data_IF_787313395487
#
_entry.id   IF_787313395487
#
_cell.length_a   1.000
_cell.length_b   1.000
_cell.length_c   1.000
_cell.angle_alpha   90.00
_cell.angle_beta   90.00
_cell.angle_gamma   90.00
#
_symmetry.space_group_name_H-M   'P 1'
#
loop_
_entity.id
_entity.type
_entity.pdbx_description
1 polymer ?
#
# COMPACT_ATOMS: atom_id res chain seq x y z
N UNK A 1 7.71 21.97 -8.22
CA UNK A 1 6.76 20.71 -7.85
C UNK A 1 6.14 21.39 -6.33
N UNK A 2 4.48 21.14 -6.81
CA UNK A 2 3.63 21.45 -5.16
C UNK A 2 3.39 19.67 -4.72
N UNK A 3 3.47 19.97 -3.49
CA UNK A 3 2.32 19.10 -2.87
C UNK A 3 1.03 18.93 -2.52
N UNK A 4 0.32 18.16 -2.89
CA UNK A 4 -1.30 18.44 -2.55
C UNK A 4 -2.02 17.60 -1.63
N UNK A 5 -2.38 18.52 -1.07
CA UNK A 5 -3.51 17.42 0.15
C UNK A 5 -4.78 17.05 -1.18
N UNK A 6 -5.03 15.34 -0.70
CA UNK A 6 -6.23 15.21 -1.53
C UNK A 6 -6.43 13.55 -1.22
N UNK A 7 -7.13 12.96 -1.88
CA UNK A 7 -7.64 11.45 -1.86
C UNK A 7 -7.11 11.11 -3.13
N UNK A 8 -6.32 10.28 -2.86
CA UNK A 8 -5.35 9.25 -4.07
C UNK A 8 -6.56 9.01 -5.13
N UNK A 9 -7.58 8.38 -5.14
CA UNK A 9 -8.23 8.52 -6.09
C UNK A 9 -8.58 9.52 -6.68
N UNK A 10 -8.58 11.04 -6.67
CA UNK A 10 -8.84 11.82 -7.24
C UNK A 10 -7.13 12.56 -7.66
N UNK A 11 -6.42 11.90 -8.13
CA UNK A 11 -5.15 11.84 -8.15
C UNK A 11 -5.41 13.28 -9.35
N UNK A 12 -5.73 12.24 -10.31
CA UNK A 12 -6.09 13.06 -11.75
C UNK A 12 -6.55 14.85 -12.18
N UNK A 13 -7.29 15.41 -10.90
CA UNK A 13 -7.34 16.33 -11.04
C UNK A 13 -6.52 17.59 -10.51
N UNK A 14 -5.36 16.92 -10.15
CA UNK A 14 -4.03 17.59 -9.96
C UNK A 14 -3.06 17.40 -10.82
N UNK A 15 -3.27 16.64 -11.75
CA UNK A 15 -2.20 16.14 -13.09
C UNK A 15 -2.49 17.34 -14.29
N UNK A 16 -1.08 18.06 -14.14
CA UNK A 16 -1.16 19.15 -15.18
C UNK A 16 -0.61 19.19 -16.40
N UNK A 17 -0.35 17.58 -16.66
CA UNK A 17 0.77 16.87 -18.29
C UNK A 17 0.32 15.21 -17.56
N UNK A 18 0.74 14.59 -18.84
CA UNK A 18 -0.02 13.09 -18.57
C UNK A 18 1.40 12.72 -18.13
N UNK A 19 1.57 11.99 -17.18
CA UNK A 19 2.93 11.40 -16.61
C UNK A 19 3.58 10.22 -17.35
N UNK A 20 4.68 10.29 -17.27
CA UNK A 20 5.47 9.09 -17.86
C UNK A 20 5.43 7.92 -16.75
N UNK A 21 5.91 8.59 -15.53
CA UNK A 21 5.52 8.00 -14.42
C UNK A 21 4.68 7.83 -13.13
N UNK A 22 3.54 6.97 -12.45
CA UNK A 22 3.54 7.03 -11.49
C UNK A 22 3.75 5.74 -10.52
N UNK A 23 3.72 6.69 -9.42
CA UNK A 23 4.19 5.18 -7.96
C UNK A 23 2.95 5.46 -6.84
N UNK A 24 2.69 4.33 -6.41
CA UNK A 24 2.25 4.41 -5.09
C UNK A 24 2.99 3.27 -4.63
N UNK A 25 3.38 3.60 -3.63
CA UNK A 25 4.80 3.09 -2.76
C UNK A 25 4.37 2.57 -1.60
N UNK A 26 5.21 1.86 -0.63
CA UNK A 26 4.92 1.26 0.63
C UNK A 26 3.17 0.98 0.63
N UNK A 27 2.80 0.52 1.82
CA UNK A 27 1.42 0.20 1.78
C UNK A 27 0.15 1.17 1.43
N UNK A 28 0.74 2.49 0.55
CA UNK A 28 -0.21 3.20 0.52
C UNK A 28 -1.90 2.54 0.04
N UNK A 29 -1.52 1.43 -1.04
CA UNK A 29 -2.42 1.08 -1.79
C UNK A 29 -3.49 -0.08 -0.69
N UNK A 30 -2.92 -0.34 -0.39
CA UNK A 30 -3.54 -1.24 1.36
C UNK A 30 -4.59 -0.39 1.81
N UNK A 31 -4.37 1.17 1.86
CA UNK A 31 -5.10 2.03 2.78
C UNK A 31 -6.79 2.58 1.83
N UNK A 32 -6.75 2.03 1.03
CA UNK A 32 -8.24 2.08 -0.32
C UNK A 32 -9.37 1.34 0.78
N UNK A 33 -10.39 1.23 0.53
CA UNK A 33 -11.60 0.92 1.13
C UNK A 33 -12.26 -0.36 0.70
N UNK A 34 -11.86 -0.92 -0.39
CA UNK A 34 -12.28 -2.30 -1.00
C UNK A 34 -10.82 -2.13 -2.21
N UNK A 35 -11.51 -3.59 -2.69
CA UNK A 35 -10.71 -3.92 -3.91
C UNK A 35 -11.45 -3.43 -5.07
N UNK A 36 -12.24 -2.65 -5.33
CA UNK A 36 -13.10 -2.31 -6.70
C UNK A 36 -12.37 -0.56 -6.54
N UNK A 37 -12.16 0.09 -5.23
CA UNK A 37 -11.35 1.54 -5.44
C UNK A 37 -10.11 1.24 -5.81
N UNK A 38 -9.43 0.04 -5.75
CA UNK A 38 -7.74 -0.41 -6.18
C UNK A 38 -8.02 -0.85 -7.72
N UNK A 39 -8.74 -1.00 -8.32
CA UNK A 39 -9.75 -1.72 -9.48
C UNK A 39 -9.45 -0.43 -10.59
N UNK A 40 -10.85 0.80 -9.63
CA UNK A 40 -10.92 2.46 -10.08
C UNK A 40 -9.49 2.96 -10.00
N UNK A 41 -8.62 2.93 -9.00
CA UNK A 41 -7.09 3.67 -9.41
C UNK A 41 -6.82 3.17 -10.55
N UNK A 42 -6.13 1.92 -10.66
CA UNK A 42 -5.90 1.13 -11.79
C UNK A 42 -6.26 1.75 -12.89
N UNK A 43 -7.41 1.94 -12.95
CA UNK A 43 -7.98 2.33 -14.48
C UNK A 43 -7.30 3.84 -14.62
N UNK A 44 -7.89 4.70 -13.43
CA UNK A 44 -7.22 5.83 -13.90
C UNK A 44 -5.61 5.98 -14.01
N UNK A 45 -5.11 5.41 -13.28
CA UNK A 45 -3.14 5.17 -14.16
C UNK A 45 -3.50 4.64 -15.66
N UNK A 46 -4.07 3.99 -15.58
CA UNK A 46 -3.79 3.76 -17.30
C UNK A 46 -4.22 4.51 -18.23
N UNK A 47 -5.46 4.95 -17.69
CA UNK A 47 -5.41 5.95 -18.34
C UNK A 47 -4.93 7.28 -19.32
N UNK A 48 -4.97 7.79 -17.39
CA UNK A 48 -3.62 9.27 -17.48
C UNK A 48 -2.20 9.27 -17.56
N UNK A 49 -1.05 7.70 -18.09
CA UNK A 49 -0.36 7.54 -18.62
C UNK A 49 0.19 7.76 -19.58
N UNK A 50 1.36 7.93 -20.28
CA UNK A 50 1.61 8.09 -21.22
C UNK A 50 2.03 6.76 -21.62
N UNK A 51 2.52 6.51 -23.16
CA UNK A 51 2.75 5.67 -24.04
C UNK A 51 4.19 5.90 -24.30
N UNK A 52 5.35 5.33 -23.82
CA UNK A 52 5.45 4.03 -23.46
C UNK A 52 5.60 4.98 -21.66
N UNK A 53 4.52 4.15 -20.90
CA UNK A 53 4.75 4.45 -19.14
C UNK A 53 4.36 3.81 -18.10
N UNK A 54 4.63 3.72 -17.03
CA UNK A 54 5.03 2.92 -16.03
C UNK A 54 4.49 3.37 -14.74
N UNK A 55 3.68 1.96 -14.25
CA UNK A 55 2.80 2.33 -12.65
C UNK A 55 4.19 1.49 -11.92
N UNK A 56 4.42 2.45 -10.72
CA UNK A 56 5.06 1.65 -9.77
C UNK A 56 4.56 1.23 -8.62
N UNK A 57 3.81 -0.14 -7.70
CA UNK A 57 3.42 0.12 -7.04
C UNK A 57 4.27 -0.73 -5.87
N UNK A 58 4.54 -0.60 -4.45
CA UNK A 58 5.09 -1.63 -3.16
C UNK A 58 3.60 -1.76 -2.67
N UNK A 59 3.62 -2.73 -1.56
CA UNK A 59 3.22 -3.00 -0.73
C UNK A 59 3.58 -4.77 0.10
N UNK A 60 2.93 -4.96 0.81
CA UNK A 60 2.68 -5.87 1.99
C UNK A 60 2.04 -7.19 1.51
N UNK A 61 2.49 -8.39 1.22
CA UNK A 61 1.35 -9.43 0.77
C UNK A 61 0.76 -9.80 2.45
N UNK A 62 -0.52 -9.00 2.81
CA UNK A 62 -1.32 -9.69 3.55
C UNK A 62 -2.36 -10.98 3.47
N UNK A 63 -2.08 -10.94 1.91
CA UNK A 63 -3.13 -12.41 1.61
C UNK A 63 -3.23 -13.35 2.80
N UNK A 64 -1.78 -13.90 3.14
CA UNK A 64 -1.64 -14.92 4.16
C UNK A 64 -1.20 -14.32 5.47
N UNK A 65 -2.23 -14.80 6.31
CA UNK A 65 -2.14 -14.86 7.68
C UNK A 65 -1.13 -15.17 8.46
N UNK A 66 -0.07 -14.27 9.23
CA UNK A 66 0.56 -14.59 9.93
C UNK A 66 -0.11 -15.37 11.16
N UNK A 67 0.66 -16.25 12.03
CA UNK A 67 -0.50 -17.05 12.89
C UNK A 67 0.27 -16.83 14.56
N UNK A 68 -0.10 -17.10 15.38
CA UNK A 68 0.69 -16.80 16.92
C UNK A 68 1.02 -15.20 16.92
N UNK A 69 2.07 -15.53 17.21
CA UNK A 69 3.18 -14.52 18.19
C UNK A 69 3.85 -13.66 17.01
N UNK A 70 3.47 -14.37 15.14
CA UNK A 70 4.14 -13.75 14.04
C UNK A 70 3.16 -12.27 14.29
N UNK A 71 2.56 -12.56 14.59
CA UNK A 71 1.15 -11.23 14.52
C UNK A 71 1.33 -10.09 15.11
N UNK A 72 3.04 -9.96 15.90
CA UNK A 72 3.70 -8.97 16.78
C UNK A 72 4.71 -8.38 16.18
N UNK A 73 4.36 -7.58 15.51
CA UNK A 73 5.48 -6.79 14.63
C UNK A 73 6.41 -5.41 15.10
N UNK A 74 7.32 -5.60 16.15
CA UNK A 74 8.54 -4.36 16.35
C UNK A 74 8.30 -3.58 15.33
N UNK A 75 8.51 -2.64 15.41
CA UNK A 75 8.51 -1.41 14.64
C UNK A 75 9.39 -0.49 14.90
N UNK A 76 9.65 0.02 16.30
CA UNK A 76 10.78 0.85 16.61
C UNK A 76 10.86 0.63 18.08
N UNK A 77 12.19 0.40 18.52
CA UNK A 77 12.65 0.48 19.95
C UNK A 77 13.67 1.58 20.04
N UNK A 78 13.47 2.43 21.37
CA UNK A 78 14.60 3.02 21.21
C UNK A 78 13.70 3.84 22.71
N UNK A 79 15.23 4.92 23.49
CA UNK A 79 14.79 4.86 24.79
C UNK A 79 13.93 5.96 25.00
N UNK A 80 13.40 6.71 24.01
CA UNK A 80 11.60 7.36 24.12
C UNK A 80 10.45 6.57 23.60
N UNK A 81 10.92 5.42 23.08
CA UNK A 81 9.58 4.68 22.28
C UNK A 81 9.67 2.56 21.99
N UNK A 82 8.77 2.60 22.46
CA UNK A 82 8.50 1.74 22.05
C UNK A 82 7.52 1.29 21.22
N UNK A 83 7.23 0.96 19.94
CA UNK A 83 6.88 1.21 19.08
C UNK A 83 6.26 -0.66 18.25
N UNK A 84 5.48 -1.19 18.67
CA UNK A 84 4.87 -2.56 18.14
C UNK A 84 3.37 -2.98 17.75
N UNK A 85 3.39 -3.50 16.32
CA UNK A 85 2.39 -2.98 15.31
C UNK A 85 1.51 -4.66 15.99
N UNK A 86 0.50 -5.29 15.87
CA UNK A 86 -0.43 -6.19 15.92
C UNK A 86 -1.23 -6.18 15.13
N UNK A 87 -1.09 -7.28 14.36
CA UNK A 87 -1.90 -7.64 13.32
C UNK A 87 -3.06 -8.65 13.45
N UNK A 88 -4.58 -8.16 13.17
CA UNK A 88 -5.82 -8.64 14.11
C UNK A 88 -6.26 -9.36 12.22
N UNK A 89 -6.17 -10.15 11.73
CA UNK A 89 -6.77 -10.63 10.49
C UNK A 89 -8.31 -10.33 10.16
N UNK A 90 -8.87 -10.18 9.77
CA UNK A 90 -10.19 -10.20 9.16
C UNK A 90 -10.56 -10.83 7.30
N UNK A 91 -11.89 -11.39 6.92
CA UNK A 91 -11.72 -12.24 5.73
C UNK A 91 -10.94 -11.22 4.90
N UNK A 92 -11.07 -10.12 4.24
CA UNK A 92 -10.93 -9.06 3.87
C UNK A 92 -10.03 -8.10 4.03
N UNK A 93 -9.49 -7.92 5.51
CA UNK A 93 -8.51 -6.48 6.13
C UNK A 93 -7.81 -7.12 6.89
N UNK A 94 -6.95 -6.76 7.35
CA UNK A 94 -6.63 -6.95 8.57
C UNK A 94 -6.43 -5.53 9.07
N UNK A 95 -6.81 -5.35 10.62
CA UNK A 95 -6.70 -4.24 11.40
C UNK A 95 -5.33 -4.49 12.04
N UNK A 96 -4.17 -3.23 11.84
CA UNK A 96 -3.37 -3.34 12.29
C UNK A 96 -3.15 -1.98 13.42
N UNK A 97 -3.02 -3.04 14.73
CA UNK A 97 -3.22 -2.03 15.95
C UNK A 97 -2.02 -1.76 16.02
N UNK A 98 -1.73 -0.48 16.71
CA UNK A 98 -0.48 0.73 17.15
C UNK A 98 -0.51 0.58 18.58
N UNK A 99 0.67 -0.27 18.85
CA UNK A 99 0.70 -0.23 20.39
C UNK A 99 2.03 0.65 20.36
N UNK A 100 2.13 2.12 20.81
CA UNK A 100 3.03 2.66 21.47
C UNK A 100 3.27 3.48 22.68
N UNK A 101 4.35 2.86 23.65
CA UNK A 101 4.66 3.36 24.62
C UNK A 101 5.58 4.12 24.48
N UNK A 102 5.44 5.61 24.88
CA UNK A 102 6.18 6.55 24.68
C UNK A 102 6.79 7.14 26.59
N UNK A 103 7.87 6.92 26.55
CA UNK A 103 8.61 7.97 27.71
C UNK A 103 8.81 9.10 27.46
N UNK A 104 8.27 10.07 28.35
CA UNK A 104 8.45 11.38 28.03
C UNK A 104 8.61 11.61 30.39
N UNK A 105 9.36 12.26 30.11
CA UNK A 105 10.39 13.16 31.66
C UNK A 105 10.26 11.27 32.28
N UNK A 106 10.87 10.60 32.10
CA UNK A 106 10.72 9.31 32.92
C UNK A 106 9.62 8.59 33.01
N UNK A 107 8.34 8.82 32.29
CA UNK A 107 7.21 8.45 32.53
C UNK A 107 6.58 7.54 31.39
N UNK A 108 6.68 6.27 31.89
CA UNK A 108 5.76 5.58 30.26
C UNK A 108 4.62 5.46 30.22
N UNK A 109 4.25 5.71 29.04
CA UNK A 109 2.59 5.60 28.32
C UNK A 109 2.05 4.85 27.43
N UNK A 110 1.50 4.33 27.31
CA UNK A 110 0.61 3.58 26.51
C UNK A 110 -0.10 4.16 25.62
N UNK A 111 -0.16 4.74 24.33
CA UNK A 111 -0.86 5.02 23.47
C UNK A 111 -1.11 3.75 22.39
N UNK A 112 -3.14 3.40 22.13
CA UNK A 112 -3.20 2.41 21.33
C UNK A 112 -4.15 3.30 19.98
N UNK A 113 -4.30 2.80 18.91
CA UNK A 113 -5.14 2.94 17.84
C UNK A 113 -4.88 1.75 16.85
N UNK A 114 -5.89 1.94 15.47
CA UNK A 114 -5.96 0.82 14.94
C UNK A 114 -6.53 1.61 13.62
N UNK A 115 -5.97 0.58 12.74
CA UNK A 115 -6.62 1.13 11.23
C UNK A 115 -6.36 0.14 10.14
N UNK A 116 -7.21 -0.25 8.89
CA UNK A 116 -7.56 -1.24 8.25
C UNK A 116 -6.29 -1.35 7.11
N UNK A 117 -6.12 -1.89 6.53
CA UNK A 117 -5.11 -2.83 5.19
C UNK A 117 -6.07 -3.69 4.73
N UNK A 118 -6.32 -3.71 3.16
CA UNK A 118 -6.88 -4.37 2.70
C UNK A 118 -5.74 -5.61 2.32
N UNK A 119 -6.77 -6.73 2.59
CA UNK A 119 -5.83 -8.10 2.24
C UNK A 119 -5.71 -8.41 0.60
N UNK A 120 -4.62 -7.89 0.03
CA UNK A 120 -4.00 -8.15 -1.20
C UNK A 120 -2.95 -8.82 -1.88
N UNK A 121 -3.65 -10.19 -2.48
CA UNK A 121 -2.36 -11.33 -2.61
C UNK A 121 -1.41 -10.92 -4.15
N UNK A 122 -0.11 -10.68 -4.48
CA UNK A 122 0.48 -10.52 -5.61
C UNK A 122 -0.15 -10.50 -6.79
N UNK A 123 -0.47 -12.14 -7.14
CA UNK A 123 -1.50 -12.50 -8.36
C UNK A 123 -2.91 -11.96 -8.39
N UNK A 124 -3.58 -11.43 -7.28
CA UNK A 124 -4.26 -10.21 -7.52
C UNK A 124 -4.60 -9.36 -7.79
N UNK A 125 -3.31 -8.68 -7.15
CA UNK A 125 -2.75 -7.15 -7.99
C UNK A 125 -2.56 -7.65 -9.83
N UNK A 126 -1.45 -8.64 -9.88
CA UNK A 126 -1.15 -8.43 -11.13
C UNK A 126 -1.99 -9.20 -12.09
N UNK A 127 -3.06 -10.16 -11.69
CA UNK A 127 -4.63 -10.10 -12.83
C UNK A 127 -4.94 -8.82 -13.22
N UNK A 128 -5.93 -7.92 -11.83
CA UNK A 128 -5.99 -6.33 -11.92
C UNK A 128 -5.47 -5.83 -12.51
N UNK A 129 -4.09 -5.56 -12.81
CA UNK A 129 -3.12 -4.77 -13.44
C UNK A 129 -3.75 -5.50 -14.93
N UNK A 130 -3.57 -6.65 -15.36
CA UNK A 130 -3.56 -6.81 -16.81
C UNK A 130 -4.99 -6.63 -17.60
N UNK A 131 -6.22 -7.31 -16.92
CA UNK A 131 -7.15 -6.75 -17.03
C UNK A 131 -7.36 -5.41 -17.00
N UNK A 132 -7.09 -4.53 -16.58
CA UNK A 132 -6.57 -2.37 -16.50
C UNK A 132 -6.31 -2.54 -17.58
N UNK A 133 -5.34 -3.40 -18.92
CA UNK A 133 -5.07 -2.99 -19.94
C UNK A 133 -3.34 -3.35 -20.17
N UNK A 134 -2.73 -3.12 -18.79
CA UNK A 134 -1.05 -2.84 -18.78
C UNK A 134 -0.16 -4.63 -19.53
N UNK A 135 0.30 -4.11 -20.47
CA UNK A 135 0.62 -5.75 -21.02
C UNK A 135 1.93 -6.23 -20.68
N UNK A 136 2.99 -5.43 -19.60
CA UNK A 136 4.28 -5.96 -19.09
C UNK A 136 3.82 -5.67 -17.41
N UNK A 137 3.66 -6.86 -16.42
CA UNK A 137 3.27 -6.49 -15.16
C UNK A 137 4.98 -7.59 -14.73
N UNK A 138 5.34 -7.17 -14.07
CA UNK A 138 6.65 -7.68 -13.44
C UNK A 138 6.34 -8.06 -11.60
N UNK A 139 6.79 -8.84 -11.03
CA UNK A 139 6.12 -9.04 -10.03
C UNK A 139 7.67 -8.84 -9.25
N UNK A 140 7.60 -8.80 -8.07
CA UNK A 140 8.96 -9.08 -7.05
C UNK A 140 8.65 -9.71 -5.68
N UNK A 141 8.52 -10.51 -4.95
CA UNK A 141 8.65 -10.22 -3.08
C UNK A 141 9.82 -10.62 -2.72
N UNK A 142 10.33 -9.30 -1.67
CA UNK A 142 11.35 -8.99 -0.92
C UNK A 142 11.17 -9.08 0.25
N UNK A 143 10.95 -10.20 1.30
CA UNK A 143 11.02 -10.04 2.84
C UNK A 143 9.25 -9.60 3.26
N UNK A 144 8.48 -9.82 2.43
CA UNK A 144 6.87 -10.56 2.35
C UNK A 144 6.49 -8.62 2.02
N UNK A 145 7.52 -8.25 1.26
CA UNK A 145 7.03 -6.56 0.42
C UNK A 145 7.29 -7.15 -1.03
N UNK A 146 6.03 -7.04 -1.98
CA UNK A 146 5.85 -6.85 -2.95
C UNK A 146 5.94 -5.64 -3.82
N UNK A 147 7.08 -5.42 -4.86
CA UNK A 147 7.03 -4.96 -6.27
C UNK A 147 6.35 -4.95 -7.54
N UNK A 148 5.28 -4.39 -7.73
CA UNK A 148 4.74 -4.38 -8.98
C UNK A 148 5.24 -3.50 -9.86
N UNK A 149 5.77 -4.04 -11.10
CA UNK A 149 5.87 -2.94 -12.24
C UNK A 149 5.25 -3.10 -13.32
N UNK A 150 4.37 -2.33 -13.55
CA UNK A 150 3.06 -2.08 -14.63
C UNK A 150 3.87 -1.20 -15.73
N UNK A 151 3.80 -1.94 -16.76
CA UNK A 151 4.02 -0.84 -18.12
C UNK A 151 2.92 -0.88 -19.43
N UNK A 152 2.41 0.44 -19.64
CA UNK A 152 1.69 0.97 -20.60
C UNK A 152 2.20 1.27 -21.88
N UNK A 153 1.87 0.01 -22.86
CA UNK A 153 2.87 -0.14 -24.19
C UNK A 153 1.85 0.24 -25.16
N UNK A 154 2.49 0.67 -26.26
CA UNK A 154 1.35 0.36 -27.76
C UNK A 154 0.78 -1.06 -27.60
N UNK A 155 -0.29 -1.42 -28.49
CA UNK A 155 -0.92 -2.75 -28.77
C UNK A 155 -0.48 -2.93 -29.69
#
# INVERSE_FOLDING_TARGET
>A
MATVRGDMLNFTSYISAVPELIVCMTDTLLHLESKDQVRELFSKVFNHLEIPGRFVITFRDLSKELESLDRFIPVKQDDSKIFTCFLEYEPETVKVHDLLYKNVDDQWSLNKSFYRKLRLSPDWVEDSLMATGFGNVSLEVENGVVIAIAKKTRA
#
